data_IF_098226467513
#
_entry.id   IF_098226467513
#
_cell.length_a   1.000
_cell.length_b   1.000
_cell.length_c   1.000
_cell.angle_alpha   90.00
_cell.angle_beta   90.00
_cell.angle_gamma   90.00
#
_symmetry.space_group_name_H-M   'P 1'
#
loop_
_entity.id
_entity.type
_entity.pdbx_description
1 polymer ?
#
# COMPACT_ATOMS: atom_id res chain seq x y z
N UNK A 1 -36.18 -39.77 44.58
CA UNK A 1 -35.83 -38.26 44.20
C UNK A 1 -34.56 -38.01 43.52
N UNK A 2 -34.56 -37.64 42.22
CA UNK A 2 -33.59 -37.59 41.65
C UNK A 2 -33.84 -36.46 40.14
N UNK A 3 -33.13 -35.24 40.67
CA UNK A 3 -33.12 -33.88 39.80
C UNK A 3 -32.12 -34.07 39.00
N UNK A 4 -32.02 -34.81 37.74
CA UNK A 4 -31.16 -34.55 36.31
C UNK A 4 -31.35 -32.88 36.39
N UNK A 5 -29.81 -32.49 36.42
CA UNK A 5 -29.27 -31.02 36.07
C UNK A 5 -29.25 -31.20 34.70
N UNK A 6 -30.36 -30.09 33.51
CA UNK A 6 -29.57 -30.00 32.29
C UNK A 6 -28.36 -28.80 31.81
N UNK A 7 -27.61 -29.32 31.59
CA UNK A 7 -26.32 -28.70 31.25
C UNK A 7 -27.00 -28.07 30.11
N UNK A 8 -27.18 -26.87 30.25
CA UNK A 8 -27.15 -25.98 28.81
C UNK A 8 -25.86 -25.87 28.33
N UNK A 9 -25.70 -26.22 27.12
CA UNK A 9 -24.41 -26.36 25.98
C UNK A 9 -25.05 -24.71 25.55
N UNK A 10 -24.06 -23.72 26.17
CA UNK A 10 -24.21 -22.02 25.66
C UNK A 10 -23.78 -22.64 24.16
N UNK A 11 -24.15 -22.03 22.93
CA UNK A 11 -23.92 -22.31 21.37
C UNK A 11 -22.80 -21.70 21.46
N UNK A 12 -21.71 -21.96 21.13
CA UNK A 12 -20.04 -21.01 20.82
C UNK A 12 -21.02 -20.10 19.77
N UNK A 13 -21.09 -18.67 19.87
CA UNK A 13 -21.27 -18.04 19.23
C UNK A 13 -20.69 -18.19 17.46
N UNK A 14 -21.77 -18.34 16.80
CA UNK A 14 -21.80 -18.15 15.68
C UNK A 14 -20.50 -17.62 15.09
N UNK A 15 -18.83 -17.32 14.78
CA UNK A 15 -18.66 -16.25 14.06
C UNK A 15 -19.05 -15.34 12.96
N UNK A 16 -19.15 -14.26 12.59
CA UNK A 16 -20.02 -14.01 11.57
C UNK A 16 -18.95 -14.33 10.38
N UNK A 17 -19.34 -14.88 8.88
CA UNK A 17 -18.84 -15.27 8.28
C UNK A 17 -17.90 -14.40 7.87
N UNK A 18 -17.91 -12.89 7.61
CA UNK A 18 -16.93 -11.55 7.29
C UNK A 18 -15.77 -12.03 8.87
N UNK A 19 -15.79 -12.02 10.03
CA UNK A 19 -15.11 -12.03 11.22
C UNK A 19 -14.21 -13.68 10.64
N UNK A 20 -15.07 -14.47 10.23
CA UNK A 20 -14.34 -15.88 9.98
C UNK A 20 -12.79 -15.62 8.44
N UNK A 21 -13.91 -14.87 7.92
CA UNK A 21 -13.02 -14.18 6.24
C UNK A 21 -11.53 -13.58 6.87
N UNK A 22 -11.96 -12.59 7.69
CA UNK A 22 -10.75 -11.68 8.32
C UNK A 22 -9.67 -12.48 8.97
N UNK A 23 -10.24 -13.60 9.52
CA UNK A 23 -9.10 -14.32 10.57
C UNK A 23 -8.47 -14.98 9.89
N UNK A 24 -9.33 -15.66 8.29
CA UNK A 24 -8.21 -16.41 7.31
C UNK A 24 -7.43 -15.97 6.27
N UNK A 25 -7.47 -14.18 6.28
CA UNK A 25 -6.76 -13.69 5.61
C UNK A 25 -5.75 -13.31 6.41
N UNK A 26 -5.96 -12.81 7.84
CA UNK A 26 -4.94 -13.15 8.93
C UNK A 26 -3.72 -14.08 9.12
N UNK A 27 -4.21 -15.16 8.93
CA UNK A 27 -3.79 -16.27 8.94
C UNK A 27 -2.90 -16.54 7.81
N UNK A 28 -3.02 -15.88 6.33
CA UNK A 28 -2.46 -16.39 5.47
C UNK A 28 -2.97 -17.15 4.30
N UNK A 29 -4.46 -17.46 4.95
CA UNK A 29 -5.33 -18.19 4.01
C UNK A 29 -6.10 -17.57 3.21
N UNK A 30 -5.49 -16.99 2.48
CA UNK A 30 -5.67 -15.59 1.36
C UNK A 30 -7.09 -16.02 -0.12
N UNK A 31 -6.99 -17.61 -0.14
CA UNK A 31 -7.92 -18.14 -1.59
C UNK A 31 -9.05 -18.47 -0.54
N UNK A 32 -9.54 -19.02 0.60
CA UNK A 32 -10.28 -19.18 1.74
C UNK A 32 -11.06 -18.19 2.06
N UNK A 33 -10.04 -17.09 2.61
CA UNK A 33 -10.86 -15.81 3.23
C UNK A 33 -11.45 -15.28 1.74
N UNK A 34 -10.95 -14.74 0.61
CA UNK A 34 -11.28 -14.54 -0.64
C UNK A 34 -12.92 -15.46 -0.79
N UNK A 35 -13.06 -16.79 -1.00
CA UNK A 35 -14.33 -17.42 -0.98
C UNK A 35 -15.23 -16.72 -0.05
N UNK A 36 -15.48 -16.35 1.18
CA UNK A 36 -15.91 -15.89 1.86
C UNK A 36 -16.51 -14.56 2.18
N UNK A 37 -15.54 -13.56 1.04
CA UNK A 37 -15.70 -12.26 1.10
C UNK A 37 -16.83 -12.25 -0.48
N UNK A 38 -16.68 -12.82 -0.74
CA UNK A 38 -17.82 -13.13 -2.11
C UNK A 38 -18.56 -13.46 -1.81
N UNK A 39 -18.60 -14.65 -1.35
CA UNK A 39 -19.67 -15.38 -0.56
C UNK A 39 -20.87 -14.55 0.22
N UNK A 40 -19.98 -13.79 1.10
CA UNK A 40 -20.97 -12.71 1.83
C UNK A 40 -21.66 -11.72 0.88
N UNK A 41 -21.32 -11.13 -0.22
CA UNK A 41 -21.88 -10.38 -1.00
C UNK A 41 -22.56 -10.72 -1.80
N UNK A 42 -22.60 -12.45 -1.78
CA UNK A 42 -23.39 -12.46 -2.92
C UNK A 42 -24.75 -13.26 -2.24
N UNK A 43 -24.51 -13.34 -0.85
CA UNK A 43 -26.06 -13.69 -0.03
C UNK A 43 -26.74 -12.32 0.14
N UNK A 44 -25.94 -11.08 0.52
CA UNK A 44 -26.30 -10.12 1.02
C UNK A 44 -25.97 -8.68 0.35
N UNK A 45 -26.14 -8.41 -0.95
CA UNK A 45 -25.69 -7.79 -2.00
C UNK A 45 -25.77 -6.44 -2.07
N UNK A 46 -26.67 -6.39 -0.83
CA UNK A 46 -26.64 -4.43 -0.64
C UNK A 46 -26.18 -4.60 1.17
N UNK A 47 -25.39 -5.38 1.60
CA UNK A 47 -25.31 -5.36 2.96
C UNK A 47 -24.06 -4.56 2.83
N UNK A 48 -23.54 -2.96 3.58
CA UNK A 48 -22.60 -2.29 3.71
C UNK A 48 -21.30 -2.75 4.04
N UNK A 49 -21.46 -4.02 5.36
CA UNK A 49 -20.49 -4.39 5.87
C UNK A 49 -19.99 -5.30 4.56
N UNK A 50 -20.35 -6.84 4.26
CA UNK A 50 -20.26 -7.75 3.54
C UNK A 50 -19.27 -6.63 2.22
N UNK A 51 -19.75 -5.50 1.97
CA UNK A 51 -19.16 -4.40 0.35
C UNK A 51 -18.05 -4.05 1.03
N UNK A 52 -17.92 -3.43 2.27
CA UNK A 52 -16.92 -2.73 2.86
C UNK A 52 -15.67 -3.77 2.61
N UNK A 53 -16.09 -5.23 2.74
CA UNK A 53 -15.18 -6.30 3.80
C UNK A 53 -14.47 -6.71 2.13
N UNK A 54 -15.22 -7.04 1.62
CA UNK A 54 -14.67 -7.55 -0.14
C UNK A 54 -13.96 -6.60 -0.72
N UNK A 55 -14.27 -4.76 -0.98
CA UNK A 55 -13.81 -3.87 -1.05
C UNK A 55 -12.13 -3.75 -0.31
N UNK A 56 -12.24 -3.98 0.82
CA UNK A 56 -10.95 -3.68 1.31
C UNK A 56 -10.20 -4.66 0.88
N UNK A 57 -10.23 -6.31 0.94
CA UNK A 57 -9.59 -6.96 0.65
C UNK A 57 -9.43 -6.81 -0.98
N UNK A 58 -10.16 -6.65 -1.89
CA UNK A 58 -9.30 -6.43 -3.15
C UNK A 58 -8.47 -5.47 -3.35
N UNK A 59 -8.58 -4.70 -2.71
CA UNK A 59 -7.73 -2.99 -2.29
C UNK A 59 -6.43 -3.86 -1.90
N UNK A 60 -6.27 -4.34 -0.92
CA UNK A 60 -4.83 -5.54 -0.15
C UNK A 60 -4.21 -5.99 -1.27
N UNK A 61 -5.54 -7.07 -2.06
CA UNK A 61 -4.52 -7.42 -3.35
C UNK A 61 -4.69 -6.40 -4.71
N UNK A 62 -4.42 -5.32 -4.60
CA UNK A 62 -3.72 -4.84 -5.51
C UNK A 62 -5.09 -4.18 -6.92
N UNK A 63 -6.25 -4.98 -6.56
CA UNK A 63 -7.64 -4.61 -7.22
C UNK A 63 -8.14 -3.31 -7.13
N UNK A 64 -7.69 -2.17 -6.64
CA UNK A 64 -7.53 -1.01 -6.38
C UNK A 64 -9.10 -0.27 -6.59
N UNK A 65 -9.16 -0.49 -7.80
CA UNK A 65 -10.41 0.45 -8.94
C UNK A 65 -11.49 -0.37 -8.05
N UNK A 66 -11.76 -1.96 -8.35
CA UNK A 66 -12.81 -2.60 -7.80
C UNK A 66 -13.22 -2.21 -6.44
N UNK A 67 -12.05 -2.19 -5.52
CA UNK A 67 -11.75 -2.34 -3.98
C UNK A 67 -12.54 -0.86 -3.83
N UNK A 68 -12.29 0.07 -4.47
CA UNK A 68 -12.69 1.14 -4.30
C UNK A 68 -13.90 1.42 -4.42
N UNK A 69 -14.58 1.00 -5.51
CA UNK A 69 -15.99 1.00 -5.90
C UNK A 69 -16.78 0.28 -5.03
N UNK A 70 -16.55 -0.60 -4.90
CA UNK A 70 -16.98 -1.64 -3.68
C UNK A 70 -16.96 -0.81 -2.33
N UNK A 71 -16.24 0.15 -1.28
CA UNK A 71 -16.59 0.64 -0.34
C UNK A 71 -17.35 1.94 -0.77
N UNK A 72 -17.26 2.21 -1.88
CA UNK A 72 -18.19 3.74 -1.98
C UNK A 72 -19.91 3.03 -2.44
N UNK A 73 -19.62 1.84 -2.48
CA UNK A 73 -21.39 1.08 -2.69
C UNK A 73 -21.41 0.85 -1.16
N UNK A 74 -20.85 0.52 -0.50
CA UNK A 74 -20.54 0.16 1.06
C UNK A 74 -21.37 1.59 1.17
N UNK A 75 -20.79 2.49 1.25
CA UNK A 75 -20.98 4.05 1.60
C UNK A 75 -22.60 3.87 1.66
N UNK A 76 -23.32 3.83 -0.40
CA UNK A 76 -24.44 4.62 -0.72
C UNK A 76 -25.36 3.19 -0.16
N UNK A 77 -25.27 2.20 0.64
CA UNK A 77 -26.25 1.71 1.48
C UNK A 77 -25.89 1.88 2.53
N UNK A 78 -25.51 2.65 3.18
CA UNK A 78 -26.09 3.48 4.79
C UNK A 78 -24.69 2.43 5.69
N UNK A 79 -23.69 2.11 5.34
CA UNK A 79 -22.67 1.90 5.97
C UNK A 79 -21.93 3.40 6.36
N UNK A 80 -21.34 3.07 7.66
CA UNK A 80 -20.72 4.08 8.65
C UNK A 80 -19.54 4.73 7.10
N UNK A 81 -20.13 6.16 7.16
CA UNK A 81 -19.26 6.96 6.34
C UNK A 81 -17.65 7.34 6.40
N UNK A 82 -17.10 7.45 8.04
CA UNK A 82 -16.17 7.76 8.74
C UNK A 82 -15.24 6.10 8.16
N UNK A 83 -15.72 4.92 8.56
CA UNK A 83 -15.28 4.18 8.77
C UNK A 83 -14.73 3.11 6.83
N UNK A 84 -15.90 3.66 6.21
CA UNK A 84 -15.60 3.96 4.86
C UNK A 84 -14.53 4.35 4.32
N UNK A 85 -14.44 5.62 4.59
CA UNK A 85 -13.64 6.91 4.36
C UNK A 85 -12.02 6.35 4.33
N UNK A 86 -11.85 5.93 6.05
CA UNK A 86 -10.86 5.58 6.34
C UNK A 86 -10.17 4.36 5.80
N UNK A 87 -10.60 3.48 5.21
CA UNK A 87 -10.69 2.45 4.60
C UNK A 87 -10.65 2.85 2.93
N UNK A 88 -10.58 4.03 2.54
CA UNK A 88 -10.37 4.96 1.20
C UNK A 88 -9.19 5.37 0.66
N UNK A 89 -8.92 5.93 1.80
CA UNK A 89 -7.63 6.53 2.08
C UNK A 89 -6.67 6.25 1.48
N UNK A 90 -6.20 4.81 2.02
CA UNK A 90 -4.81 4.43 1.31
C UNK A 90 -5.19 3.83 -0.64
N UNK A 91 -6.42 3.58 -0.73
CA UNK A 91 -6.73 3.03 -1.97
C UNK A 91 -6.68 3.90 -2.96
N UNK A 92 -7.29 5.63 -2.53
CA UNK A 92 -7.55 6.76 -3.66
C UNK A 92 -5.52 7.12 -3.53
N UNK A 93 -4.56 6.83 -2.43
CA UNK A 93 -3.38 7.36 -2.65
C UNK A 93 -3.17 6.41 -3.71
N UNK A 94 -2.94 4.89 -3.50
CA UNK A 94 -2.36 4.37 -4.38
C UNK A 94 -3.01 4.60 -6.14
N UNK A 95 -3.90 5.06 -6.08
CA UNK A 95 -4.76 5.07 -7.32
C UNK A 95 -4.04 6.98 -8.02
N UNK A 96 -3.58 7.42 -7.09
CA UNK A 96 -3.26 8.65 -7.39
C UNK A 96 -4.73 9.70 -7.40
N UNK A 97 -5.95 9.28 -7.12
CA UNK A 97 -7.06 9.86 -7.38
C UNK A 97 -7.77 10.90 -6.03
N UNK A 98 -6.80 11.64 -6.07
CA UNK A 98 -6.58 13.07 -5.54
C UNK A 98 -8.11 13.76 -5.19
N UNK A 99 -8.54 13.52 -6.34
CA UNK A 99 -10.02 14.12 -6.73
C UNK A 99 -11.07 13.69 -5.79
N UNK A 100 -10.71 12.34 -5.52
CA UNK A 100 -12.10 11.70 -4.71
C UNK A 100 -11.25 11.79 -2.83
N UNK A 101 -10.07 11.72 -3.25
CA UNK A 101 -9.85 11.81 -1.34
C UNK A 101 -9.59 13.38 -0.98
N UNK A 102 -10.02 14.08 -1.63
CA UNK A 102 -10.12 16.11 -0.95
C UNK A 102 -11.59 15.50 -1.17
N UNK A 103 -12.37 14.74 -1.58
CA UNK A 103 -13.73 14.77 -1.30
C UNK A 103 -14.91 14.09 -0.37
N UNK A 104 -13.98 12.92 0.53
CA UNK A 104 -13.79 12.41 1.26
C UNK A 104 -14.61 12.82 2.61
N UNK A 105 -15.83 12.21 2.76
CA UNK A 105 -17.34 12.61 4.05
C UNK A 105 -16.33 12.17 4.91
N UNK A 106 -16.81 12.79 6.42
CA UNK A 106 -16.55 12.57 7.31
C UNK A 106 -15.46 12.93 8.36
N UNK A 107 -14.87 13.94 7.43
CA UNK A 107 -13.38 14.57 7.57
C UNK A 107 -12.23 13.61 8.37
N UNK A 108 -11.76 12.23 7.91
CA UNK A 108 -11.04 11.24 7.92
C UNK A 108 -9.67 11.72 7.95
N UNK A 109 -9.44 13.04 7.34
CA UNK A 109 -8.07 13.71 6.54
C UNK A 109 -8.09 14.94 7.66
N UNK A 110 -6.68 15.34 7.89
CA UNK A 110 -6.64 16.72 8.57
C UNK A 110 -6.38 17.26 7.78
N UNK A 111 -6.73 18.85 8.23
CA UNK A 111 -6.82 20.00 7.41
C UNK A 111 -5.23 19.80 6.54
N UNK A 112 -4.36 19.79 6.97
CA UNK A 112 -2.79 19.58 5.75
C UNK A 112 -3.12 18.90 4.87
N UNK A 113 -3.37 17.50 4.93
CA UNK A 113 -3.88 16.26 4.13
C UNK A 113 -5.11 16.76 3.30
N UNK A 114 -5.95 17.18 3.58
CA UNK A 114 -7.09 17.75 2.56
C UNK A 114 -6.62 18.52 1.93
N UNK A 115 -5.71 19.82 2.45
CA UNK A 115 -5.44 20.81 1.59
C UNK A 115 -4.21 20.03 0.16
N UNK A 116 -2.99 19.57 0.99
CA UNK A 116 -2.48 18.63 -0.40
C UNK A 116 -3.15 17.71 -1.35
N UNK A 117 -4.15 17.11 -0.71
CA UNK A 117 -4.83 16.33 -1.50
C UNK A 117 -5.68 17.34 -2.59
N UNK A 118 -6.25 17.99 -2.12
CA UNK A 118 -6.79 19.54 -3.42
C UNK A 118 -5.50 20.13 -3.93
N UNK A 119 -4.63 20.25 -3.82
CA UNK A 119 -3.66 21.16 -4.12
C UNK A 119 -3.07 19.91 -5.55
N UNK A 120 -3.27 18.48 -5.38
CA UNK A 120 -2.80 17.28 -6.17
C UNK A 120 -3.84 17.50 -7.06
N UNK A 121 -5.09 17.11 -6.81
CA UNK A 121 -6.11 17.37 -7.81
C UNK A 121 -5.67 17.99 -8.42
N UNK A 122 -5.23 19.14 -8.40
CA UNK A 122 -4.64 20.11 -9.78
C UNK A 122 -3.24 20.12 -10.31
N UNK A 123 -3.07 19.21 -9.43
CA UNK A 123 -1.18 19.28 -10.17
C UNK A 123 -0.70 17.27 -10.13
N UNK A 124 -1.28 17.06 -10.72
CA UNK A 124 -1.65 15.35 -10.80
C UNK A 124 -0.26 14.59 -10.92
N UNK A 125 -0.04 13.74 -10.21
CA UNK A 125 1.47 12.72 -10.00
C UNK A 125 1.58 12.08 -11.40
N UNK A 126 2.65 12.84 -11.99
CA UNK A 126 3.03 12.00 -13.68
C UNK A 126 4.59 11.17 -13.30
N UNK A 127 4.43 10.63 -14.09
CA UNK A 127 5.91 9.93 -14.62
C UNK A 127 6.41 10.24 -15.86
N UNK A 128 7.57 10.80 -15.93
CA UNK A 128 8.34 11.15 -17.47
C UNK A 128 9.70 10.44 -17.82
N UNK A 129 10.30 10.47 -18.63
CA UNK A 129 11.83 10.08 -18.97
C UNK A 129 11.41 8.66 -19.61
N UNK A 130 12.68 8.14 -19.92
CA UNK A 130 12.97 6.98 -20.09
C UNK A 130 11.71 6.08 -19.52
N UNK A 131 11.41 5.07 -20.80
CA UNK A 131 10.72 4.16 -20.15
C UNK A 131 10.87 2.81 -19.34
N UNK A 132 12.33 2.52 -19.04
CA UNK A 132 12.72 1.99 -18.15
C UNK A 132 14.09 2.39 -17.69
N UNK A 133 14.41 2.10 -16.52
CA UNK A 133 15.74 2.66 -16.16
C UNK A 133 16.40 1.33 -14.88
N UNK A 134 17.49 1.02 -15.01
CA UNK A 134 18.08 0.61 -14.15
C UNK A 134 18.53 2.04 -12.87
N UNK A 135 18.16 1.09 -11.40
CA UNK A 135 19.10 1.71 -10.32
C UNK A 135 19.77 1.64 -9.78
N UNK A 136 21.20 1.74 -9.09
CA UNK A 136 21.57 0.87 -7.37
C UNK A 136 20.51 0.65 -6.65
N UNK A 137 20.68 -0.55 -6.02
CA UNK A 137 20.17 -0.78 -4.75
C UNK A 137 21.01 -1.40 -4.21
N UNK A 138 20.73 -0.98 -2.82
CA UNK A 138 21.71 -1.68 -1.47
C UNK A 138 21.11 -2.40 -0.82
N UNK A 139 21.25 -3.56 -0.93
CA UNK A 139 20.24 -4.48 0.49
C UNK A 139 20.96 -3.98 1.52
N UNK A 140 19.85 -4.00 2.76
CA UNK A 140 20.09 -3.34 4.03
C UNK A 140 19.34 -4.69 5.05
N UNK A 141 20.31 -4.71 6.46
CA UNK A 141 19.77 -5.58 7.09
C UNK A 141 18.65 -4.66 8.24
N UNK A 142 18.24 -3.09 7.89
CA UNK A 142 17.39 -2.29 8.37
C UNK A 142 16.45 -2.08 7.99
N UNK A 143 16.15 -2.27 6.07
CA UNK A 143 15.08 -1.92 5.77
C UNK A 143 14.88 -3.00 4.42
N UNK A 144 14.10 -3.03 3.45
CA UNK A 144 14.18 -3.31 2.03
C UNK A 144 15.63 -3.03 1.31
N UNK A 145 16.34 -2.66 1.87
CA UNK A 145 17.41 -2.26 0.99
C UNK A 145 17.71 -0.28 0.85
N UNK A 146 18.62 0.35 -0.30
CA UNK A 146 18.27 1.55 -0.27
C UNK A 146 18.53 1.85 -1.76
N UNK A 147 17.74 3.28 -1.87
CA UNK A 147 17.66 3.60 -3.42
C UNK A 147 18.15 4.95 -3.26
N UNK A 148 18.99 5.12 -4.21
CA UNK A 148 19.47 7.13 -4.29
C UNK A 148 18.32 8.22 -5.28
N UNK A 149 17.87 8.87 -4.97
CA UNK A 149 17.05 9.52 -5.50
C UNK A 149 17.46 10.97 -5.51
N UNK A 150 17.62 11.80 -6.85
CA UNK A 150 17.83 13.41 -6.68
C UNK A 150 16.49 14.46 -6.79
N UNK A 151 16.57 15.04 -5.68
CA UNK A 151 15.47 16.04 -5.43
C UNK A 151 16.04 17.69 -6.12
N UNK A 152 15.63 17.87 -7.03
CA UNK A 152 16.48 19.20 -7.61
C UNK A 152 18.08 18.75 -7.83
N UNK A 153 18.57 19.94 -7.47
CA UNK A 153 20.58 19.72 -7.79
C UNK A 153 20.82 18.77 -6.60
N UNK A 154 19.99 18.02 -5.63
CA UNK A 154 20.41 17.60 -4.09
C UNK A 154 20.31 16.36 -4.61
N UNK A 155 21.07 15.07 -3.67
CA UNK A 155 20.90 13.70 -3.87
C UNK A 155 20.60 12.91 -2.30
N UNK A 156 19.43 12.34 -2.05
CA UNK A 156 19.11 11.85 -0.64
C UNK A 156 19.26 10.12 -1.47
N UNK A 157 19.97 9.16 -0.54
CA UNK A 157 19.65 8.04 -0.03
C UNK A 157 18.44 7.70 0.81
N UNK A 158 17.78 6.96 0.22
CA UNK A 158 16.01 6.63 1.06
C UNK A 158 16.20 5.26 1.23
N UNK A 159 15.91 4.71 2.57
CA UNK A 159 15.42 3.68 2.77
C UNK A 159 14.58 3.41 2.24
N UNK A 160 14.10 2.05 1.56
CA UNK A 160 12.80 1.32 1.33
C UNK A 160 12.32 0.82 2.42
N UNK A 161 11.05 1.61 2.75
CA UNK A 161 10.32 1.08 3.87
C UNK A 161 8.48 0.58 3.02
N UNK A 162 7.89 -0.68 3.27
CA UNK A 162 7.28 -1.21 2.73
C UNK A 162 5.96 -0.69 3.71
N UNK A 163 6.50 0.02 5.02
CA UNK A 163 4.94 0.38 5.69
C UNK A 163 4.84 1.93 5.87
N UNK A 164 5.71 2.51 4.96
CA UNK A 164 5.79 4.11 4.68
C UNK A 164 5.21 4.14 3.14
N UNK A 165 4.22 4.88 3.34
CA UNK A 165 3.25 5.10 2.20
C UNK A 165 4.54 7.14 1.55
N UNK A 166 4.62 6.95 -0.21
CA UNK A 166 5.26 8.09 -0.10
C UNK A 166 6.65 7.80 0.07
N UNK A 167 7.01 9.73 0.29
CA UNK A 167 8.13 10.07 0.50
C UNK A 167 8.10 10.20 1.54
N UNK A 168 9.35 9.73 2.80
CA UNK A 168 9.13 10.71 4.20
C UNK A 168 10.58 11.11 4.03
N UNK A 169 10.86 12.26 3.94
CA UNK A 169 12.49 12.90 4.07
C UNK A 169 12.41 13.91 4.91
N UNK A 170 13.86 14.03 5.45
CA UNK A 170 14.20 14.24 6.60
C UNK A 170 14.14 15.93 6.88
N UNK A 171 13.85 16.62 8.07
CA UNK A 171 13.72 18.05 8.48
C UNK A 171 14.56 19.24 7.52
N UNK A 172 15.63 18.61 7.44
CA UNK A 172 16.29 19.53 6.61
C UNK A 172 15.69 19.92 4.96
N UNK A 173 15.03 19.09 4.58
CA UNK A 173 14.53 19.28 3.30
C UNK A 173 13.01 20.21 3.65
N UNK A 174 12.79 20.90 4.85
CA UNK A 174 11.13 21.51 4.60
C UNK A 174 11.62 22.93 4.37
N UNK A 175 12.62 23.63 4.05
CA UNK A 175 12.78 24.92 3.49
C UNK A 175 13.36 24.67 2.28
N UNK A 176 13.77 23.85 1.32
CA UNK A 176 14.16 23.66 0.28
C UNK A 176 12.78 23.80 -0.81
N UNK A 177 12.92 24.64 -1.72
CA UNK A 177 12.15 24.94 -2.84
C UNK A 177 11.32 23.80 -3.49
N UNK A 178 12.04 22.68 -3.53
CA UNK A 178 11.84 21.51 -4.30
C UNK A 178 10.55 21.17 -3.51
N UNK A 179 10.17 21.45 -2.22
CA UNK A 179 9.35 20.38 -1.11
C UNK A 179 8.16 21.35 -1.31
N UNK A 180 6.83 20.85 -1.28
CA UNK A 180 5.79 22.24 -0.65
C UNK A 180 5.36 21.50 0.73
N UNK A 181 5.67 22.12 1.66
CA UNK A 181 5.09 21.82 2.47
C UNK A 181 3.70 22.73 3.14
N UNK A 182 2.55 21.74 3.49
CA UNK A 182 1.41 22.11 3.94
C UNK A 182 1.19 22.55 5.04
N UNK A 183 0.81 23.84 5.20
CA UNK A 183 0.77 24.07 7.18
C UNK A 183 -0.17 22.97 8.11
N UNK A 184 0.53 23.27 8.91
CA UNK A 184 -0.07 22.08 9.89
C UNK A 184 -0.68 23.09 10.89
N UNK A 185 -1.62 22.14 11.45
CA UNK A 185 -2.39 23.09 12.48
C UNK A 185 -1.52 23.74 13.67
N UNK A 186 -1.87 24.10 14.53
CA UNK A 186 -1.32 24.96 15.73
C UNK A 186 -1.05 24.41 16.58
N UNK A 187 -1.90 22.99 16.87
CA UNK A 187 -1.68 22.33 17.71
C UNK A 187 -1.12 20.89 17.20
N UNK A 188 -1.28 20.66 15.72
CA UNK A 188 -0.47 19.35 15.33
C UNK A 188 1.38 19.42 15.50
N UNK A 189 1.66 18.35 15.60
CA UNK A 189 2.37 17.53 15.85
C UNK A 189 4.05 18.41 14.85
N UNK A 190 4.37 19.13 15.70
CA UNK A 190 5.73 19.93 14.76
C UNK A 190 6.81 19.30 14.11
N UNK A 191 6.92 17.63 14.69
CA UNK A 191 7.73 16.88 14.38
C UNK A 191 7.48 16.46 12.89
N UNK A 192 6.29 16.31 12.60
CA UNK A 192 5.79 15.47 11.10
C UNK A 192 4.99 16.63 10.45
N UNK A 193 5.25 16.56 8.99
CA UNK A 193 4.76 18.06 8.24
C UNK A 193 4.03 17.30 6.83
N UNK A 194 3.15 17.41 6.85
CA UNK A 194 2.49 17.17 5.43
C UNK A 194 2.99 18.01 4.19
N UNK A 195 3.46 17.15 3.06
CA UNK A 195 4.73 17.95 2.13
C UNK A 195 3.89 16.98 0.85
N UNK A 196 4.79 17.79 -0.21
CA UNK A 196 4.95 16.92 -1.54
C UNK A 196 6.10 17.28 -1.92
N UNK A 197 6.98 16.26 -2.64
CA UNK A 197 7.79 16.67 -3.49
C UNK A 197 7.78 16.69 -5.18
N UNK A 198 8.05 18.06 -5.39
CA UNK A 198 7.49 18.78 -6.55
C UNK A 198 8.19 17.95 -7.99
N UNK A 199 9.55 17.21 -7.68
CA UNK A 199 10.38 16.53 -8.87
C UNK A 199 11.37 16.11 -7.62
N UNK A 200 10.99 14.12 -7.95
CA UNK A 200 11.78 13.37 -7.91
C UNK A 200 12.17 12.41 -8.63
N UNK A 201 13.62 12.19 -9.03
CA UNK A 201 14.18 11.57 -10.11
C UNK A 201 14.45 10.04 -9.57
N UNK A 202 14.53 9.06 -10.22
CA UNK A 202 15.19 7.92 -9.75
C UNK A 202 15.79 7.03 -10.95
N UNK A 203 16.86 7.51 -11.28
CA UNK A 203 17.72 7.19 -12.37
C UNK A 203 17.20 8.29 -13.55
N UNK A 204 16.55 7.53 -14.61
CA UNK A 204 16.17 8.11 -16.03
C UNK A 204 14.48 8.50 -15.78
N UNK A 205 14.04 8.21 -14.66
CA UNK A 205 12.42 8.48 -14.65
C UNK A 205 12.68 9.70 -13.53
N UNK A 206 11.94 10.47 -13.59
CA UNK A 206 10.98 11.50 -13.29
C UNK A 206 9.64 11.67 -12.75
N UNK A 207 9.64 11.52 -11.71
CA UNK A 207 8.17 11.81 -10.84
C UNK A 207 8.10 12.94 -10.54
N UNK A 208 6.75 13.20 -10.52
CA UNK A 208 6.33 14.64 -10.65
C UNK A 208 5.34 14.62 -9.46
N UNK A 209 5.17 15.40 -8.59
CA UNK A 209 4.06 15.87 -7.30
C UNK A 209 3.99 14.36 -6.41
N UNK A 210 5.17 14.05 -5.70
CA UNK A 210 5.21 12.41 -5.33
C UNK A 210 4.77 13.15 -3.77
N UNK A 211 3.70 12.56 -2.83
CA UNK A 211 2.93 12.53 -1.84
C UNK A 211 4.15 12.57 -1.05
N UNK A 212 4.64 13.08 -0.29
CA UNK A 212 5.75 13.24 1.46
C UNK A 212 5.44 13.99 2.12
N UNK A 213 5.91 13.25 3.88
CA UNK A 213 6.10 13.99 4.86
C UNK A 213 7.28 14.33 5.15
N UNK A 214 7.68 15.69 6.26
CA UNK A 214 9.00 15.89 6.75
C UNK A 214 8.26 15.17 8.44
N UNK A 215 9.42 14.59 8.30
CA UNK A 215 9.87 13.40 9.45
C UNK A 215 11.53 13.46 10.44
N UNK A 216 11.68 13.93 11.40
CA UNK A 216 13.10 13.84 11.70
C UNK A 216 13.75 12.04 11.78
N UNK A 217 14.98 12.23 11.51
CA UNK A 217 15.68 10.70 11.09
C UNK A 217 15.88 10.35 9.64
N UNK A 218 16.33 9.20 9.42
CA UNK A 218 16.54 9.05 7.99
C UNK A 218 15.38 9.05 6.88
N UNK A 219 15.74 9.58 5.66
CA UNK A 219 14.71 9.64 4.67
C UNK A 219 14.37 8.26 4.41
N UNK A 220 13.22 7.98 3.99
CA UNK A 220 13.14 6.69 3.23
C UNK A 220 11.75 7.08 2.36
N UNK A 221 11.68 5.85 1.25
CA UNK A 221 10.72 5.63 0.24
C UNK A 221 9.57 4.63 0.40
N UNK A 222 8.08 4.86 0.25
CA UNK A 222 7.42 3.91 0.31
C UNK A 222 7.10 2.96 -0.53
N UNK A 223 7.37 1.72 -0.33
CA UNK A 223 7.16 0.54 -1.50
C UNK A 223 5.90 0.92 -2.57
N UNK A 224 5.23 1.89 -2.22
CA UNK A 224 3.83 2.28 -3.45
C UNK A 224 4.44 2.95 -4.27
N UNK A 225 5.18 3.64 -3.67
CA UNK A 225 5.85 4.76 -4.95
C UNK A 225 6.54 4.26 -5.84
N UNK A 226 7.46 3.19 -5.60
CA UNK A 226 7.99 1.99 -6.23
C UNK A 226 6.96 1.62 -7.32
N UNK A 227 6.46 0.62 -6.64
CA UNK A 227 5.17 -0.32 -6.96
C UNK A 227 4.65 -0.32 -8.11
N UNK A 228 4.39 1.60 -8.31
CA UNK A 228 4.07 2.26 -9.09
C UNK A 228 4.46 1.68 -10.57
N UNK A 229 5.75 1.40 -10.70
CA UNK A 229 6.81 1.51 -11.77
C UNK A 229 7.03 -0.26 -12.08
N UNK A 230 6.35 -1.00 -11.18
CA UNK A 230 6.39 -2.27 -11.52
C UNK A 230 7.89 -2.87 -11.15
N UNK A 231 8.43 -2.89 -9.93
CA UNK A 231 10.07 -2.78 -9.50
C UNK A 231 10.27 -4.44 -9.57
N UNK A 232 11.89 -4.35 -10.66
CA UNK A 232 11.92 -6.09 -10.50
C UNK A 232 13.53 -5.87 -9.55
N UNK A 233 13.58 -6.54 -8.80
CA UNK A 233 14.77 -6.65 -7.78
C UNK A 233 15.86 -7.35 -8.36
N UNK A 234 16.88 -7.04 -8.03
CA UNK A 234 18.15 -8.24 -9.14
C UNK A 234 19.56 -8.13 -7.67
N UNK A 235 19.14 -9.22 -6.55
CA UNK A 235 20.15 -8.81 -5.45
C UNK A 235 21.70 -9.44 -5.84
N UNK A 236 21.54 -10.28 -6.98
CA UNK A 236 22.89 -10.86 -7.77
C UNK A 236 23.76 -9.38 -8.47
N UNK A 237 22.92 -8.46 -8.98
CA UNK A 237 23.71 -7.48 -9.56
C UNK A 237 23.33 -6.23 -8.31
N UNK A 238 22.56 -6.47 -7.70
CA UNK A 238 22.67 -4.80 -7.10
C UNK A 238 22.02 -3.84 -7.34
N UNK A 239 20.61 -4.32 -7.85
CA UNK A 239 20.32 -3.20 -8.97
C UNK A 239 18.37 -3.48 -8.85
N UNK A 240 17.69 -2.32 -9.19
CA UNK A 240 15.88 -2.49 -9.64
C UNK A 240 15.85 -1.49 -10.68
N UNK A 241 15.42 -2.69 -11.81
CA UNK A 241 14.80 -2.27 -13.08
C UNK A 241 13.38 -1.37 -12.67
N UNK A 242 13.24 -0.30 -12.88
CA UNK A 242 12.33 0.53 -12.78
C UNK A 242 11.21 0.80 -14.54
N UNK A 243 10.03 0.55 -14.33
CA UNK A 243 9.28 0.40 -15.59
C UNK A 243 8.52 1.99 -15.17
N UNK A 244 8.33 3.21 -16.12
CA UNK A 244 7.78 4.01 -16.12
C UNK A 244 6.00 4.03 -16.14
N UNK A 245 5.41 2.84 -16.80
CA UNK A 245 4.44 3.13 -16.81
C UNK A 245 3.20 1.56 -15.82
N UNK A 246 4.66 0.96 -14.98
CA UNK A 246 4.02 0.28 -14.17
C UNK A 246 3.85 -1.07 -14.96
N UNK A 247 4.18 -1.42 -16.14
CA UNK A 247 3.31 -2.49 -16.34
C UNK A 247 4.63 -3.52 -17.20
N UNK A 248 4.41 -4.85 -16.98
CA UNK A 248 5.28 -5.47 -17.19
C UNK A 248 5.51 -6.09 -19.06
N UNK A 249 6.51 -5.50 -19.72
CA UNK A 249 6.19 -5.84 -20.90
C UNK A 249 5.99 -7.13 -21.65
N UNK A 250 6.52 -8.50 -21.07
CA UNK A 250 6.74 -9.91 -20.73
C UNK A 250 5.96 -10.42 -19.91
N UNK A 251 5.07 -11.57 -19.76
CA UNK A 251 5.17 -12.33 -19.03
C UNK A 251 6.39 -12.98 -18.16
N UNK A 252 6.80 -12.41 -17.04
CA UNK A 252 8.17 -12.98 -16.39
C UNK A 252 7.88 -14.24 -16.00
N UNK A 253 9.49 -15.50 -16.52
CA UNK A 253 8.63 -16.76 -15.94
C UNK A 253 9.13 -16.84 -14.81
N UNK A 254 8.73 -17.17 -13.84
CA UNK A 254 8.67 -17.32 -12.29
C UNK A 254 7.90 -17.66 -11.76
N UNK A 255 7.86 -18.33 -10.58
CA UNK A 255 6.60 -18.46 -9.21
C UNK A 255 6.29 -17.17 -8.96
N UNK A 256 4.73 -16.96 -8.60
CA UNK A 256 3.70 -16.51 -8.56
C UNK A 256 3.56 -16.61 -6.94
N UNK A 257 4.44 -15.91 -6.42
CA UNK A 257 4.11 -15.60 -4.74
C UNK A 257 2.81 -14.20 -4.63
N UNK A 258 1.59 -14.71 -3.77
CA UNK A 258 0.31 -14.05 -3.77
C UNK A 258 0.99 -12.69 -2.67
N UNK A 259 0.02 -11.77 -2.74
CA UNK A 259 0.56 -10.52 -2.38
C UNK A 259 -0.37 -9.75 -1.81
N UNK A 260 -0.38 -9.27 -0.07
CA UNK A 260 -1.13 -8.69 0.55
C UNK A 260 -0.61 -7.15 0.61
N UNK A 261 -1.60 -6.13 0.89
CA UNK A 261 -0.84 -4.93 1.13
C UNK A 261 -1.74 -4.38 2.18
N UNK A 262 -1.52 -4.01 3.09
CA UNK A 262 -2.03 -3.36 4.40
C UNK A 262 -1.72 -1.74 4.73
N UNK A 263 -2.07 -1.10 5.75
CA UNK A 263 -1.45 -0.18 6.65
C UNK A 263 -0.02 -0.62 7.37
N UNK A 264 0.02 -1.95 7.67
CA UNK A 264 1.36 -2.01 8.55
C UNK A 264 2.02 -2.68 7.80
N UNK A 265 1.66 -2.99 6.29
CA UNK A 265 2.79 -2.82 5.13
C UNK A 265 2.77 -4.27 4.08
N UNK A 266 3.81 -4.56 3.59
CA UNK A 266 3.69 -5.56 2.38
C UNK A 266 3.96 -7.08 2.46
N UNK A 267 3.21 -7.76 2.66
CA UNK A 267 2.76 -9.19 2.90
C UNK A 267 3.26 -10.37 2.07
N UNK A 268 3.91 -11.19 2.04
CA UNK A 268 3.80 -12.24 1.34
C UNK A 268 3.48 -13.14 1.39
N UNK A 269 2.67 -14.11 0.63
CA UNK A 269 1.22 -15.11 0.85
C UNK A 269 2.29 -16.50 0.79
N UNK A 270 2.63 -16.98 1.78
CA UNK A 270 3.60 -18.23 1.38
C UNK A 270 2.92 -19.56 2.35
N UNK A 271 2.69 -20.85 2.17
CA UNK A 271 2.25 -22.05 2.82
C UNK A 271 1.24 -21.26 3.84
N UNK A 272 0.14 -21.16 3.74
CA UNK A 272 -0.86 -20.34 4.19
C UNK A 272 -0.52 -19.39 5.52
N UNK A 273 0.39 -18.81 5.36
CA UNK A 273 1.44 -17.57 6.26
C UNK A 273 1.23 -16.32 5.77
N UNK A 274 1.18 -15.17 6.51
CA UNK A 274 1.86 -14.20 5.50
C UNK A 274 2.99 -13.48 6.24
N UNK A 275 4.14 -13.86 5.36
CA UNK A 275 5.36 -13.67 5.69
C UNK A 275 5.85 -12.11 5.28
N UNK A 276 5.92 -11.13 6.71
CA UNK A 276 6.17 -9.93 6.21
C UNK A 276 7.50 -9.71 5.44
N UNK A 277 7.26 -8.60 4.88
CA UNK A 277 8.40 -8.33 3.42
C UNK A 277 9.92 -7.68 4.37
N UNK A 278 10.02 -7.42 5.53
CA UNK A 278 11.14 -7.00 6.08
C UNK A 278 11.49 -8.17 7.04
N UNK A 279 11.13 -9.33 6.93
CA UNK A 279 11.51 -10.68 7.56
C UNK A 279 12.28 -11.42 7.31
N UNK A 280 13.10 -12.52 7.59
CA UNK A 280 14.52 -13.37 7.56
C UNK A 280 13.84 -13.90 6.29
N UNK A 281 12.74 -14.37 6.66
CA UNK A 281 11.38 -16.01 5.70
C UNK A 281 11.39 -14.73 4.43
N UNK A 282 10.79 -13.31 4.61
CA UNK A 282 10.71 -13.10 3.17
C UNK A 282 11.97 -12.76 2.24
N UNK A 283 13.38 -12.25 3.08
CA UNK A 283 14.50 -12.67 2.45
C UNK A 283 14.92 -14.07 1.45
N UNK A 284 14.67 -14.85 2.40
CA UNK A 284 14.85 -16.50 1.59
C UNK A 284 13.99 -16.63 0.27
N UNK A 285 12.68 -16.29 0.48
CA UNK A 285 11.48 -16.59 -0.69
C UNK A 285 12.33 -15.54 -1.42
N UNK A 286 12.41 -14.11 -1.45
CA UNK A 286 13.29 -13.05 -2.59
C UNK A 286 14.83 -13.23 -2.78
N UNK A 287 15.23 -14.17 -2.42
CA UNK A 287 16.90 -14.01 -2.62
C UNK A 287 16.99 -14.39 -3.95
N UNK A 288 16.35 -15.05 -5.20
CA UNK A 288 16.51 -14.83 -6.07
C UNK A 288 16.26 -13.23 -6.80
N UNK A 289 16.37 -12.92 -8.30
CA UNK A 289 15.59 -11.93 -9.08
C UNK A 289 14.19 -11.81 -8.92
N UNK A 290 13.26 -10.80 -8.56
CA UNK A 290 11.88 -10.92 -8.40
C UNK A 290 11.67 -9.74 -9.06
N UNK A 291 9.91 -9.62 -9.29
CA UNK A 291 9.63 -8.58 -9.87
C UNK A 291 7.63 -8.43 -9.13
N UNK A 292 7.96 -7.19 -7.84
CA UNK A 292 6.49 -6.66 -7.71
C UNK A 292 5.64 -6.48 -8.55
N UNK A 293 4.82 -7.15 -9.05
CA UNK A 293 3.29 -6.62 -9.59
C UNK A 293 2.08 -6.14 -8.86
N UNK A 294 2.62 -5.43 -8.03
CA UNK A 294 1.42 -4.88 -7.17
C UNK A 294 -0.18 -4.83 -8.09
N UNK A 295 -0.12 -4.35 -9.04
CA UNK A 295 -1.56 -4.44 -9.72
C UNK A 295 -2.34 -5.79 -9.60
N UNK A 296 -1.60 -6.83 -9.51
CA UNK A 296 -2.04 -8.08 -9.84
C UNK A 296 -2.02 -8.78 -8.18
N UNK A 297 -1.41 -8.21 -7.44
CA UNK A 297 -1.30 -8.75 -6.32
C UNK A 297 -0.35 -10.05 -5.71
N UNK A 298 0.78 -9.91 -6.51
CA UNK A 298 1.72 -10.83 -6.44
C UNK A 298 3.39 -10.34 -6.97
N UNK A 299 4.15 -11.20 -6.38
CA UNK A 299 5.24 -10.95 -6.81
C UNK A 299 5.49 -12.42 -7.49
N UNK A 300 6.51 -12.04 -8.22
CA UNK A 300 7.25 -12.73 -9.32
C UNK A 300 8.47 -13.27 -8.81
N UNK A 301 8.61 -14.40 -8.55
CA UNK A 301 10.15 -14.77 -8.27
C UNK A 301 10.67 -15.94 -9.35
N UNK A 302 11.83 -15.16 -10.18
CA UNK A 302 12.38 -16.28 -10.82
C UNK A 302 13.22 -17.45 -9.53
N UNK A 303 12.76 -18.24 -11.02
CA UNK A 303 13.59 -19.50 -10.17
C UNK A 303 15.22 -19.44 -10.83
N UNK A 304 15.74 -19.60 -9.21
CA UNK A 304 16.97 -20.08 -9.64
C UNK A 304 17.33 -20.90 -10.40
N UNK A 305 18.57 -20.58 -11.55
CA UNK A 305 18.30 -22.06 -12.33
C UNK A 305 20.09 -22.62 -11.81
#
# INVERSE_FOLDING_TARGET
>A
TLLLALGGVIPASAQSPLQRANTLLQSGQVFAAESLYYDAVRLAPRDPEARLALGKYLGSRGALKIGAVLMEEARFFGGDAKMIAEGLIPVYHRLSDFRSLAALPGSPLSRPERTRATWLRDNVQKATGSDSTQVKWISSDSGFGQVVLSLGSDTVTAIIDPAVEGLILESAWRHRPIVRVFPSEPRADASSMTAVANTVRIGEITLHNVVARIEPGASRIGLDVLAGMAPTFDSVVGSITLRKSGKLATRPSGERVPTVVNTTGTWLVQNQSLVGLKSPGARQILGARWTLNSRRGETIVEVAQ
#
